data_IF_435501950949
#
_entry.id   IF_435501950949
#
_cell.length_a   1.000
_cell.length_b   1.000
_cell.length_c   1.000
_cell.angle_alpha   90.00
_cell.angle_beta   90.00
_cell.angle_gamma   90.00
#
_symmetry.space_group_name_H-M   'P 1'
#
loop_
_entity.id
_entity.type
_entity.pdbx_description
1 polymer ?
#
# COMPACT_ATOMS: atom_id res chain seq x y z
N UNK A 1 -13.15 1.48 8.42
CA UNK A 1 -13.81 -0.24 7.91
C UNK A 1 -12.69 -0.65 7.76
N UNK A 2 -12.40 -1.78 7.97
CA UNK A 2 -11.42 -2.87 8.09
C UNK A 2 -11.65 -3.35 6.90
N UNK A 3 -10.41 -2.94 5.90
CA UNK A 3 -10.25 -3.64 4.61
C UNK A 3 -10.15 -4.95 4.19
N UNK A 4 -10.93 -5.91 4.15
CA UNK A 4 -10.90 -7.21 3.94
C UNK A 4 -9.30 -7.18 2.71
N UNK A 5 -8.50 -7.66 3.63
CA UNK A 5 -6.92 -7.82 3.05
C UNK A 5 -7.10 -9.06 1.56
N UNK A 6 -6.55 -7.85 0.78
CA UNK A 6 -7.29 -8.22 -0.86
C UNK A 6 -5.42 -8.14 -1.68
N UNK A 7 -5.49 -9.32 -2.31
CA UNK A 7 -4.76 -9.79 -3.24
C UNK A 7 -3.49 -10.63 -2.79
N UNK A 8 -3.42 -11.65 -2.13
CA UNK A 8 -2.77 -12.57 -0.77
C UNK A 8 -2.45 -11.46 0.34
N UNK A 9 -2.67 -12.57 1.51
CA UNK A 9 -2.43 -12.27 2.86
C UNK A 9 -0.92 -11.09 3.04
N UNK A 10 0.13 -11.42 2.49
CA UNK A 10 0.83 -10.44 2.37
C UNK A 10 0.77 -9.05 1.87
N UNK A 11 0.36 -9.64 0.90
CA UNK A 11 0.24 -8.28 -0.32
C UNK A 11 -0.96 -6.88 0.20
N UNK A 12 -1.60 -7.31 0.79
CA UNK A 12 -3.06 -6.93 1.34
C UNK A 12 -2.04 -6.64 2.52
N UNK A 13 -1.97 -6.55 3.76
CA UNK A 13 -1.10 -6.54 4.42
C UNK A 13 0.07 -5.02 4.44
N UNK A 14 0.69 -5.56 3.14
CA UNK A 14 1.79 -4.34 3.16
C UNK A 14 1.46 -3.31 2.54
N UNK A 15 0.09 -3.12 1.93
CA UNK A 15 -0.83 -2.22 1.32
C UNK A 15 -1.60 -1.54 2.51
N UNK A 16 -2.16 -2.19 3.60
CA UNK A 16 -2.78 -1.63 4.70
C UNK A 16 -1.90 -0.90 5.37
N UNK A 17 -0.51 -1.41 5.71
CA UNK A 17 0.65 -0.48 6.47
C UNK A 17 1.14 0.45 5.88
N UNK A 18 1.17 0.85 4.42
CA UNK A 18 1.58 2.30 3.56
C UNK A 18 0.74 2.60 3.88
N UNK A 19 -0.50 2.66 3.66
CA UNK A 19 -2.06 3.75 3.78
C UNK A 19 -1.69 4.14 4.74
N UNK A 20 -1.72 3.39 5.69
CA UNK A 20 -1.53 3.99 7.42
C UNK A 20 -0.45 4.80 7.83
N UNK A 21 0.34 4.91 7.09
CA UNK A 21 1.81 5.39 6.94
C UNK A 21 1.73 6.50 6.42
N UNK A 22 1.14 6.59 5.11
CA UNK A 22 0.92 7.77 4.44
C UNK A 22 -0.55 8.82 4.79
N UNK A 23 -1.14 8.25 5.72
CA UNK A 23 -2.39 8.92 6.23
C UNK A 23 -1.56 9.65 7.79
N UNK A 24 -0.56 9.08 8.25
CA UNK A 24 0.23 9.50 9.11
C UNK A 24 0.80 10.67 9.06
N UNK A 25 1.99 10.57 7.96
CA UNK A 25 2.97 11.36 7.28
C UNK A 25 2.15 12.65 6.60
N UNK A 26 1.01 12.22 6.34
CA UNK A 26 -0.10 13.91 5.86
C UNK A 26 0.12 14.66 6.97
N UNK A 27 -0.07 14.29 8.05
CA UNK A 27 -0.11 15.17 9.58
C UNK A 27 1.04 15.45 10.03
N UNK A 28 1.80 14.49 9.74
CA UNK A 28 3.53 15.13 10.83
C UNK A 28 4.35 15.27 9.85
N UNK A 29 4.14 15.24 8.57
CA UNK A 29 5.39 15.48 7.96
C UNK A 29 4.63 16.42 6.50
N UNK A 30 4.54 17.96 7.60
CA UNK A 30 3.47 18.84 6.35
C UNK A 30 3.92 19.26 5.49
N UNK A 31 5.81 19.52 5.06
CA UNK A 31 6.42 19.51 4.04
C UNK A 31 6.34 18.46 2.62
N UNK A 32 5.96 17.34 3.24
CA UNK A 32 5.49 16.31 2.09
C UNK A 32 3.98 15.93 1.89
N UNK A 33 3.26 17.02 2.41
CA UNK A 33 1.63 17.10 2.51
C UNK A 33 1.27 16.67 1.54
N UNK A 34 1.26 17.10 0.34
CA UNK A 34 0.93 17.47 -0.68
C UNK A 34 1.24 16.42 -1.88
N UNK A 35 2.34 15.77 -1.95
CA UNK A 35 3.09 14.45 -2.33
C UNK A 35 2.01 13.13 -1.90
N UNK A 36 2.35 13.78 0.03
CA UNK A 36 1.72 12.05 0.29
C UNK A 36 0.31 12.17 0.59
N UNK A 37 -0.73 13.50 -0.08
CA UNK A 37 -2.02 13.20 -0.59
C UNK A 37 -1.91 12.99 -1.89
N UNK A 38 -0.95 13.00 -2.68
CA UNK A 38 -1.51 12.40 -4.13
C UNK A 38 -0.90 11.33 -3.94
N UNK A 39 -0.30 10.38 -3.45
CA UNK A 39 0.29 9.35 -3.16
C UNK A 39 -0.79 8.51 -2.54
N UNK A 40 -1.56 9.19 -1.27
CA UNK A 40 -3.21 8.42 -1.08
C UNK A 40 -3.93 7.89 -2.14
N UNK A 41 -4.10 9.36 -2.63
CA UNK A 41 -5.21 9.02 -3.94
C UNK A 41 -4.78 7.93 -4.56
N UNK A 42 -3.63 7.94 -5.44
CA UNK A 42 -3.24 6.79 -5.84
C UNK A 42 -3.50 5.34 -5.45
N UNK A 43 -2.82 5.08 -4.50
CA UNK A 43 -3.19 3.63 -3.37
C UNK A 43 -4.93 3.42 -3.57
N UNK A 44 -5.60 4.63 -3.01
CA UNK A 44 -7.00 4.42 -3.09
C UNK A 44 -7.21 3.61 -4.62
N UNK A 45 -6.68 4.47 -5.56
CA UNK A 45 -7.49 3.87 -6.98
C UNK A 45 -6.48 2.67 -6.90
N UNK A 46 -5.79 2.03 -6.38
CA UNK A 46 -5.04 0.64 -6.66
C UNK A 46 -5.65 -0.47 -6.12
N UNK A 47 -6.57 0.60 -4.70
CA UNK A 47 -7.15 -0.81 -4.02
C UNK A 47 -8.32 -1.55 -4.88
N UNK A 48 -9.19 -1.04 -5.62
CA UNK A 48 -10.00 -1.94 -6.33
C UNK A 48 -9.16 -2.95 -7.45
N UNK A 49 -7.83 -2.65 -7.78
CA UNK A 49 -7.19 -3.86 -8.50
C UNK A 49 -6.66 -4.70 -7.56
N UNK A 50 -6.52 -4.81 -6.69
CA UNK A 50 -5.57 -5.28 -5.94
C UNK A 50 -6.72 -6.84 -5.36
N UNK A 51 -8.14 -6.11 -5.27
CA UNK A 51 -9.18 -6.87 -5.19
C UNK A 51 -9.68 -8.12 -6.40
N UNK A 52 -9.17 -7.55 -7.06
CA UNK A 52 -9.40 -8.11 -8.53
C UNK A 52 -7.97 -9.05 -8.83
N UNK A 53 -6.62 -8.81 -8.48
CA UNK A 53 -5.73 -9.97 -8.12
C UNK A 53 -5.87 -11.04 -7.10
N UNK A 54 -6.58 -10.63 -6.17
CA UNK A 54 -6.73 -11.75 -5.21
C UNK A 54 -7.70 -12.93 -6.06
N UNK A 55 -9.39 -12.38 -6.28
CA UNK A 55 -10.33 -12.84 -7.06
C UNK A 55 -9.47 -13.84 -7.92
N UNK A 56 -8.62 -13.34 -9.04
CA UNK A 56 -7.93 -14.07 -9.89
C UNK A 56 -7.11 -14.91 -9.40
N UNK A 57 -6.34 -14.99 -8.51
CA UNK A 57 -5.40 -15.30 -7.89
C UNK A 57 -5.85 -17.02 -7.17
N UNK A 58 -7.11 -16.67 -6.58
CA UNK A 58 -7.66 -17.89 -6.19
C UNK A 58 -8.90 -18.46 -7.18
N UNK A 59 -8.93 -18.03 -8.73
CA UNK A 59 -9.38 -18.77 -9.40
C UNK A 59 -8.24 -19.54 -10.47
N UNK A 60 -7.44 -18.61 -10.55
CA UNK A 60 -6.23 -19.68 -11.15
C UNK A 60 -5.39 -20.54 -10.33
N UNK A 61 -4.95 -20.88 -9.45
CA UNK A 61 -4.57 -21.66 -8.39
C UNK A 61 -3.38 -20.94 -7.83
N UNK A 62 -2.97 -19.44 -8.97
CA UNK A 62 -1.59 -18.51 -8.60
C UNK A 62 -0.91 -18.43 -7.20
N UNK A 63 0.40 -18.84 -6.76
CA UNK A 63 0.72 -18.43 -5.42
C UNK A 63 0.81 -17.49 -5.35
N UNK A 64 1.28 -16.87 -3.84
CA UNK A 64 1.48 -15.41 -3.95
C UNK A 64 3.17 -14.83 -4.45
N UNK A 65 3.63 -15.48 -4.69
CA UNK A 65 5.12 -15.35 -5.32
C UNK A 65 4.66 -14.31 -6.34
N UNK A 66 3.95 -14.58 -7.23
CA UNK A 66 3.27 -13.61 -8.50
C UNK A 66 3.12 -12.25 -8.34
N UNK A 67 3.03 -12.01 -6.84
CA UNK A 67 3.02 -10.32 -6.43
C UNK A 67 3.54 -10.16 -5.60
N UNK A 68 4.99 -11.06 -4.99
CA UNK A 68 6.03 -11.02 -4.26
C UNK A 68 6.63 -9.60 -4.22
N UNK A 69 6.83 -9.15 -5.72
CA UNK A 69 7.18 -7.78 -6.66
C UNK A 69 6.17 -6.30 -5.82
N UNK A 70 5.52 -6.87 -5.95
CA UNK A 70 4.35 -5.56 -5.55
C UNK A 70 4.23 -5.67 -4.29
N UNK A 71 4.18 -6.70 -3.29
CA UNK A 71 4.73 -6.46 -2.15
C UNK A 71 5.86 -6.31 -1.75
N UNK A 72 6.94 -6.14 -2.34
CA UNK A 72 8.65 -5.50 -2.00
C UNK A 72 8.56 -4.09 -2.46
N UNK A 73 7.88 -3.86 -3.65
CA UNK A 73 8.11 -2.04 -3.93
C UNK A 73 6.73 -1.37 -2.71
N UNK A 74 5.87 -2.18 -1.96
CA UNK A 74 4.52 -1.36 -1.05
C UNK A 74 5.57 -1.34 0.23
N UNK A 75 6.34 -2.41 0.62
CA UNK A 75 7.44 -2.29 1.77
C UNK A 75 8.75 -1.21 1.50
N UNK A 76 8.90 -1.20 0.20
CA UNK A 76 10.38 0.48 -0.18
C UNK A 76 9.49 1.44 -0.26
N UNK A 77 7.79 1.67 -0.10
CA UNK A 77 7.22 2.83 -0.23
C UNK A 77 7.26 3.00 0.99
N UNK A 78 6.47 2.31 2.49
CA UNK A 78 6.25 2.44 3.62
C UNK A 78 8.04 3.06 3.99
N UNK A 79 9.01 2.18 3.39
CA UNK A 79 10.16 3.16 4.29
C UNK A 79 10.52 4.35 3.81
N UNK A 80 10.13 4.83 2.59
CA UNK A 80 10.29 6.27 2.45
C UNK A 80 9.40 7.16 2.66
N UNK A 81 8.02 6.90 3.23
CA UNK A 81 7.09 7.61 3.78
C UNK A 81 7.58 7.76 4.97
N UNK A 82 7.87 6.79 5.88
CA UNK A 82 8.56 6.44 7.16
C UNK A 82 9.39 7.71 7.76
N UNK A 83 10.09 7.69 6.42
CA UNK A 83 11.59 9.05 6.19
C UNK A 83 11.35 10.15 6.11
N UNK A 84 9.99 10.59 5.27
CA UNK A 84 9.29 11.86 5.59
C UNK A 84 9.10 12.54 6.67
N UNK A 85 8.85 11.56 8.41
CA UNK A 85 8.43 12.37 9.42
C UNK A 85 9.65 12.78 9.72
N UNK A 86 11.40 12.28 9.16
CA UNK A 86 12.01 12.29 10.46
C UNK A 86 13.33 13.72 9.63
N UNK A 87 12.10 14.58 8.63
CA UNK A 87 12.81 15.38 8.29
C UNK A 87 12.46 16.69 8.44
N UNK A 88 12.99 17.89 9.13
CA UNK A 88 12.68 18.90 10.03
C UNK A 88 11.93 19.37 9.36
#
# INVERSE_FOLDING_TARGET
MAGSLVGGAALGAAFGELLRAVDNGIINAVQFKSTLTSLRSRLNQISPMLEEIDKLNRKLGRSEQDTEMFTNRLKKGLHFVNKCEKIP
#
